data_IF_584098295225
#
_entry.id   IF_584098295225
#
_cell.length_a   1.000
_cell.length_b   1.000
_cell.length_c   1.000
_cell.angle_alpha   90.00
_cell.angle_beta   90.00
_cell.angle_gamma   90.00
#
_symmetry.space_group_name_H-M   'P 1'
#
loop_
_entity.id
_entity.type
_entity.pdbx_description
1 polymer ?
#
# COMPACT_ATOMS: atom_id res chain seq x y z
N UNK A 1 2.13 -2.28 33.69
CA UNK A 1 2.60 -3.74 33.07
C UNK A 1 2.64 -2.79 31.41
N UNK A 2 4.22 -2.22 31.64
CA UNK A 2 4.34 -1.46 30.03
C UNK A 2 5.29 -2.49 29.35
N UNK A 3 4.26 -3.04 28.18
CA UNK A 3 5.25 -4.00 27.17
C UNK A 3 5.80 -3.40 26.43
N UNK A 4 7.25 -3.52 27.07
CA UNK A 4 8.49 -3.11 26.06
C UNK A 4 8.90 -3.57 24.67
N UNK A 5 8.47 -3.05 23.37
CA UNK A 5 8.70 -3.50 22.24
C UNK A 5 10.01 -4.58 22.41
N UNK A 6 10.79 -5.66 22.02
CA UNK A 6 11.34 -6.45 21.66
C UNK A 6 12.73 -6.31 20.66
N UNK A 7 12.37 -4.98 19.88
CA UNK A 7 13.47 -4.78 19.29
C UNK A 7 14.86 -4.03 19.80
N UNK A 8 14.26 -3.63 21.15
CA UNK A 8 15.17 -3.03 22.14
C UNK A 8 16.36 -3.63 22.62
N UNK A 9 16.59 -4.50 22.23
CA UNK A 9 18.58 -5.09 22.73
C UNK A 9 19.47 -4.44 21.77
N UNK A 10 20.55 -3.99 22.07
CA UNK A 10 21.55 -3.28 21.88
C UNK A 10 22.29 -4.51 20.78
N UNK A 11 22.59 -6.00 21.13
CA UNK A 11 23.43 -6.89 20.89
C UNK A 11 23.20 -7.89 19.84
N UNK A 12 21.70 -7.97 19.40
CA UNK A 12 21.72 -8.75 18.26
C UNK A 12 21.72 -7.74 16.92
N UNK A 13 21.49 -7.16 16.73
CA UNK A 13 21.58 -5.76 15.68
C UNK A 13 22.47 -5.56 14.89
N UNK A 14 23.65 -5.94 15.27
CA UNK A 14 24.96 -5.76 15.14
C UNK A 14 25.24 -6.96 14.02
N UNK A 15 25.11 -7.83 14.14
CA UNK A 15 24.98 -9.15 13.40
C UNK A 15 24.66 -8.94 12.20
N UNK A 16 23.21 -8.32 12.16
CA UNK A 16 22.61 -8.05 10.72
C UNK A 16 23.02 -7.20 10.31
N UNK A 17 23.67 -5.90 10.50
CA UNK A 17 24.03 -5.02 9.95
C UNK A 17 25.12 -5.27 8.72
N UNK A 18 25.58 -6.34 8.22
CA UNK A 18 26.16 -6.46 7.02
C UNK A 18 24.94 -6.50 5.54
N UNK A 19 24.31 -7.37 6.34
CA UNK A 19 22.83 -7.61 5.67
C UNK A 19 21.61 -6.48 5.21
N UNK A 20 22.06 -5.70 5.88
CA UNK A 20 20.92 -4.60 6.23
C UNK A 20 21.72 -3.30 4.92
N UNK A 21 23.43 -3.35 4.66
CA UNK A 21 23.88 -2.76 4.06
C UNK A 21 23.27 -3.17 2.33
N UNK A 22 23.68 -4.55 2.63
CA UNK A 22 23.47 -5.64 1.23
C UNK A 22 21.77 -5.06 0.68
N UNK A 23 21.20 -4.67 1.60
CA UNK A 23 19.66 -5.05 1.35
C UNK A 23 19.30 -3.48 0.67
N UNK A 24 19.96 -2.60 1.61
CA UNK A 24 20.09 -0.93 1.21
C UNK A 24 20.83 -0.69 -0.35
N UNK A 25 21.78 -1.05 -0.90
CA UNK A 25 22.85 -1.37 -1.99
C UNK A 25 21.38 -1.63 -3.25
N UNK A 26 21.18 -2.98 -2.69
CA UNK A 26 20.25 -3.30 -3.55
C UNK A 26 19.15 -2.46 -4.21
N UNK A 27 18.57 -1.92 -2.73
CA UNK A 27 17.29 -0.72 -3.28
C UNK A 27 17.93 0.46 -3.91
N UNK A 28 19.02 1.21 -3.36
CA UNK A 28 19.40 2.29 -4.25
C UNK A 28 19.89 1.53 -5.99
N UNK A 29 20.58 0.93 -5.85
CA UNK A 29 20.75 0.36 -7.62
C UNK A 29 19.21 0.35 -8.26
N UNK A 30 17.92 -0.49 -7.71
CA UNK A 30 16.90 -0.67 -8.31
C UNK A 30 16.10 1.01 -8.01
N UNK A 31 16.20 1.69 -7.56
CA UNK A 31 16.38 3.23 -7.48
C UNK A 31 16.66 3.86 -8.84
N UNK A 32 17.61 4.01 -8.85
CA UNK A 32 18.39 4.46 -9.70
C UNK A 32 18.73 3.98 -11.51
N UNK A 33 17.60 2.78 -11.30
CA UNK A 33 17.15 2.25 -12.53
C UNK A 33 15.45 2.85 -13.14
N UNK A 34 14.69 3.26 -12.13
CA UNK A 34 13.44 3.07 -12.07
C UNK A 34 13.58 4.63 -13.15
N UNK A 35 12.19 4.01 -14.14
CA UNK A 35 11.75 5.52 -15.08
C UNK A 35 10.78 6.27 -14.11
N UNK A 36 10.69 6.96 -13.90
CA UNK A 36 9.65 8.24 -13.57
C UNK A 36 8.64 8.70 -14.78
N UNK A 37 7.69 8.00 -14.97
CA UNK A 37 6.51 8.38 -15.60
C UNK A 37 5.61 9.24 -15.11
N UNK A 38 5.28 10.51 -16.44
CA UNK A 38 4.49 11.20 -15.70
C UNK A 38 2.99 10.88 -16.37
N UNK A 39 2.05 11.01 -15.41
CA UNK A 39 0.94 11.29 -15.70
C UNK A 39 0.33 12.30 -16.16
N UNK A 40 -0.38 12.04 -16.85
CA UNK A 40 -1.50 13.44 -17.29
C UNK A 40 -2.48 14.06 -16.18
N UNK A 41 -2.97 13.06 -15.40
CA UNK A 41 -3.71 12.96 -14.11
C UNK A 41 -3.04 12.75 -12.89
N UNK A 42 -3.69 13.84 -11.93
CA UNK A 42 -2.91 13.66 -10.43
C UNK A 42 -2.92 12.72 -10.16
N UNK A 43 -1.90 12.22 -9.97
CA UNK A 43 -1.87 11.22 -9.00
C UNK A 43 -1.20 10.72 -7.54
N UNK A 44 -2.28 10.38 -6.59
CA UNK A 44 -1.65 10.17 -4.79
C UNK A 44 -1.24 9.14 -4.41
N UNK A 45 0.05 8.97 -3.85
CA UNK A 45 0.07 7.71 -3.74
C UNK A 45 0.42 7.54 -2.07
N UNK A 46 -0.47 6.87 -1.34
CA UNK A 46 -0.70 6.53 0.02
C UNK A 46 0.39 5.36 0.51
N UNK A 47 1.52 6.13 0.79
CA UNK A 47 2.72 4.72 1.30
C UNK A 47 2.71 4.91 3.00
N UNK A 48 3.45 4.16 3.26
CA UNK A 48 4.06 4.14 4.92
C UNK A 48 5.68 3.71 4.63
N UNK A 49 6.63 3.94 5.41
CA UNK A 49 8.04 3.30 5.47
C UNK A 49 8.01 1.73 6.23
N UNK A 50 6.85 1.78 7.22
CA UNK A 50 7.03 0.76 7.98
C UNK A 50 6.11 -0.67 7.65
N UNK A 51 6.44 -1.75 7.95
CA UNK A 51 5.28 -3.81 7.79
C UNK A 51 5.04 -3.70 9.08
N UNK A 52 4.10 -3.37 8.53
CA UNK A 52 2.54 -3.83 10.03
C UNK A 52 1.32 -3.02 9.33
N UNK A 53 0.38 -3.46 9.79
CA UNK A 53 -1.14 -2.82 10.12
C UNK A 53 -1.27 -1.31 10.78
N UNK A 54 -0.80 -0.55 9.38
CA UNK A 54 -0.64 0.95 9.46
C UNK A 54 -1.51 2.21 8.77
N UNK A 55 -2.30 1.21 8.87
CA UNK A 55 -3.89 2.38 8.44
C UNK A 55 -4.08 2.84 7.18
N UNK A 56 -2.84 2.36 6.15
CA UNK A 56 -3.02 2.83 4.87
C UNK A 56 -4.11 2.88 4.31
N UNK A 57 -4.79 1.68 4.24
CA UNK A 57 -6.19 1.44 3.24
C UNK A 57 -7.37 2.32 3.76
N UNK A 58 -7.30 2.23 5.65
CA UNK A 58 -8.29 3.42 5.54
C UNK A 58 -8.14 4.79 5.49
N UNK A 59 -7.01 5.20 5.47
CA UNK A 59 -6.48 6.68 5.19
C UNK A 59 -6.69 7.01 3.87
N UNK A 60 -6.33 5.96 2.73
CA UNK A 60 -6.82 6.04 1.01
C UNK A 60 -7.88 6.39 1.14
N UNK A 61 -9.02 5.54 1.71
CA UNK A 61 -10.46 5.25 1.72
C UNK A 61 -10.82 6.81 1.83
N UNK A 62 -10.74 7.01 3.18
CA UNK A 62 -10.94 8.22 3.36
C UNK A 62 -10.60 10.08 2.52
N UNK A 63 -9.84 9.59 1.97
CA UNK A 63 -8.88 10.54 1.45
C UNK A 63 -9.82 10.83 -0.29
N UNK A 64 -9.89 9.51 -0.58
CA UNK A 64 -11.12 9.26 -1.61
C UNK A 64 -12.17 9.73 -1.39
N UNK A 65 -12.66 9.64 0.07
CA UNK A 65 -14.65 9.92 0.34
C UNK A 65 -14.14 11.79 0.09
N UNK A 66 -13.21 12.50 0.79
CA UNK A 66 -12.83 13.53 0.82
C UNK A 66 -12.94 14.52 -0.57
N UNK A 67 -12.06 13.98 -1.10
CA UNK A 67 -11.79 13.83 -2.63
C UNK A 67 -13.42 13.95 -3.42
N UNK A 68 -14.10 13.13 -3.47
CA UNK A 68 -15.82 13.63 -3.69
C UNK A 68 -16.54 14.15 -2.98
N UNK A 69 -16.84 14.60 -1.94
CA UNK A 69 -17.07 16.27 -1.63
C UNK A 69 -16.47 17.53 -1.65
N UNK A 70 -15.10 17.25 -2.52
CA UNK A 70 -14.84 18.38 -2.82
C UNK A 70 -14.89 18.34 -4.44
N UNK A 71 -16.00 17.54 -4.93
CA UNK A 71 -16.24 17.53 -6.38
C UNK A 71 -15.62 16.98 -7.29
N UNK A 72 -14.76 15.99 -7.12
CA UNK A 72 -13.80 15.12 -7.82
C UNK A 72 -14.61 13.74 -7.93
N UNK A 73 -13.61 13.29 -8.92
CA UNK A 73 -14.19 11.75 -9.38
C UNK A 73 -13.19 10.79 -9.60
N UNK A 74 -12.22 10.25 -8.22
CA UNK A 74 -11.35 9.58 -7.82
C UNK A 74 -11.59 8.26 -8.30
N UNK A 75 -10.49 7.81 -8.75
CA UNK A 75 -10.56 6.19 -8.98
C UNK A 75 -9.13 5.84 -7.91
N UNK A 76 -9.79 4.86 -6.90
CA UNK A 76 -8.42 3.80 -5.99
C UNK A 76 -8.47 2.97 -6.79
N UNK A 77 -6.84 2.60 -6.76
CA UNK A 77 -5.90 1.61 -6.45
C UNK A 77 -5.48 1.00 -5.68
N UNK A 78 -5.70 -0.51 -5.36
CA UNK A 78 -5.19 -1.08 -4.11
C UNK A 78 -4.15 -2.13 -5.05
N UNK A 79 -3.61 -2.90 -3.85
CA UNK A 79 -2.21 -3.88 -4.40
C UNK A 79 -2.82 -4.63 -4.46
N UNK A 80 -3.94 -5.13 -3.87
CA UNK A 80 -4.75 -6.71 -4.01
C UNK A 80 -4.36 -7.94 -3.13
N UNK A 81 -3.52 -7.58 -1.69
CA UNK A 81 -2.59 -8.12 -1.08
C UNK A 81 -3.54 -9.63 -0.65
N UNK A 82 -3.33 -11.10 -1.32
CA UNK A 82 -4.04 -12.08 -0.83
C UNK A 82 -4.94 -12.50 -1.92
N UNK A 83 -5.14 -11.41 -3.26
CA UNK A 83 -5.19 -11.85 -4.60
C UNK A 83 -4.41 -12.59 -5.15
N UNK A 84 -5.27 -12.99 -6.51
CA UNK A 84 -3.97 -13.56 -7.35
C UNK A 84 -3.00 -12.58 -8.32
N UNK A 85 -3.41 -11.28 -7.83
CA UNK A 85 -1.87 -10.61 -8.18
C UNK A 85 -2.65 -10.01 -9.79
N UNK A 86 -3.93 -9.90 -10.84
CA UNK A 86 -4.14 -9.54 -11.99
C UNK A 86 -4.63 -8.66 -11.90
N UNK A 87 -4.27 -7.51 -12.25
CA UNK A 87 -5.30 -6.41 -12.10
C UNK A 87 -6.09 -5.89 -13.13
N UNK A 88 -7.13 -5.49 -12.44
CA UNK A 88 -8.67 -5.78 -12.75
C UNK A 88 -9.73 -4.48 -11.76
N UNK A 89 -10.71 -4.51 -12.11
CA UNK A 89 -11.94 -3.69 -11.47
C UNK A 89 -12.43 -4.60 -10.67
N UNK A 90 -12.47 -3.92 -9.18
CA UNK A 90 -13.54 -4.79 -8.38
C UNK A 90 -14.94 -4.40 -8.21
N UNK A 91 -15.47 -5.44 -8.73
CA UNK A 91 -17.51 -5.46 -8.93
C UNK A 91 -17.88 -5.97 -7.90
N UNK A 92 -19.13 -6.43 -7.90
CA UNK A 92 -20.14 -7.03 -6.88
C UNK A 92 -20.13 -8.56 -6.83
N UNK A 93 -19.16 -9.09 -8.10
CA UNK A 93 -18.61 -10.49 -8.31
C UNK A 93 -17.34 -10.69 -8.25
N UNK A 94 -16.54 -9.66 -8.23
CA UNK A 94 -15.39 -10.32 -7.50
C UNK A 94 -15.31 -10.79 -6.64
N UNK A 95 -14.68 -11.96 -6.18
CA UNK A 95 -14.37 -12.50 -4.90
C UNK A 95 -12.81 -12.07 -4.35
N UNK A 96 -12.20 -12.68 -2.74
CA UNK A 96 -11.46 -12.09 -2.26
C UNK A 96 -9.88 -12.80 -3.09
N UNK A 97 -10.61 -14.29 -3.10
CA UNK A 97 -9.41 -15.07 -3.56
C UNK A 97 -8.99 -14.57 -5.25
N UNK A 98 -9.66 -13.47 -5.28
CA UNK A 98 -9.62 -12.69 -6.82
C UNK A 98 -8.46 -11.28 -6.55
N UNK A 99 -9.33 -10.43 -5.59
CA UNK A 99 -8.60 -9.20 -5.30
C UNK A 99 -7.74 -8.99 -3.80
N UNK A 100 -8.15 -9.49 -3.23
CA UNK A 100 -7.71 -9.40 -1.42
C UNK A 100 -8.84 -8.86 -0.69
N UNK A 101 -9.11 -9.17 0.37
CA UNK A 101 -10.23 -8.68 1.83
C UNK A 101 -9.99 -6.73 1.43
N UNK A 102 -8.98 -6.42 1.43
CA UNK A 102 -8.86 -4.72 1.25
C UNK A 102 -9.23 -4.21 0.00
N UNK A 103 -9.69 -4.84 -1.23
CA UNK A 103 -10.02 -4.17 -2.09
C UNK A 103 -11.58 -4.45 -2.18
N UNK A 104 -12.07 -5.42 -1.39
CA UNK A 104 -13.57 -5.19 -1.29
C UNK A 104 -13.90 -4.25 -0.08
N UNK A 105 -13.15 -4.10 0.97
CA UNK A 105 -13.92 -3.19 1.66
C UNK A 105 -13.52 -2.01 0.97
N UNK A 106 -12.77 -1.56 0.45
CA UNK A 106 -12.58 -0.59 -0.29
C UNK A 106 -13.73 -0.07 -1.61
N UNK A 107 -13.87 -1.10 -1.67
CA UNK A 107 -15.49 -1.05 -2.85
C UNK A 107 -16.85 -0.88 -2.28
N UNK A 108 -17.04 -1.53 -1.30
CA UNK A 108 -17.94 -1.49 -0.35
C UNK A 108 -17.72 -0.45 0.44
N UNK A 109 -17.14 0.63 0.22
CA UNK A 109 -17.41 2.02 1.08
C UNK A 109 -16.99 3.22 0.54
N UNK A 110 -16.75 2.62 -1.04
CA UNK A 110 -16.39 4.01 -1.82
C UNK A 110 -17.24 3.69 -3.31
N UNK A 111 -17.75 2.39 -3.10
CA UNK A 111 -18.68 1.83 -4.49
C UNK A 111 -18.17 1.35 -5.75
N UNK A 112 -18.32 2.22 -6.92
CA UNK A 112 -17.88 2.18 -7.81
C UNK A 112 -16.31 2.76 -7.98
N UNK A 113 -15.42 2.15 -9.08
CA UNK A 113 -13.91 3.03 -9.21
C UNK A 113 -12.94 2.64 -8.54
N UNK A 114 -12.88 1.26 -8.23
CA UNK A 114 -11.71 0.43 -7.55
C UNK A 114 -11.25 -0.26 -8.16
N UNK A 115 -9.83 -0.59 -8.30
CA UNK A 115 -9.16 -1.32 -9.03
C UNK A 115 -8.24 -2.04 -7.95
N UNK A 116 -7.49 -3.42 -8.50
CA UNK A 116 -6.66 -4.31 -7.50
C UNK A 116 -5.85 -4.90 -8.48
#
# INVERSE_FOLDING_TARGET
MTNRPWYWHPVPSTLMTPMSWLWKAGQQWRHGRRRTEVHELPLLVVGNPRVGGSGKTPISIDLVERARDLGFEPCWIGRGVGGDGRIRQVTAETGSAQVGDEALMARHRLGSHCYS
#
